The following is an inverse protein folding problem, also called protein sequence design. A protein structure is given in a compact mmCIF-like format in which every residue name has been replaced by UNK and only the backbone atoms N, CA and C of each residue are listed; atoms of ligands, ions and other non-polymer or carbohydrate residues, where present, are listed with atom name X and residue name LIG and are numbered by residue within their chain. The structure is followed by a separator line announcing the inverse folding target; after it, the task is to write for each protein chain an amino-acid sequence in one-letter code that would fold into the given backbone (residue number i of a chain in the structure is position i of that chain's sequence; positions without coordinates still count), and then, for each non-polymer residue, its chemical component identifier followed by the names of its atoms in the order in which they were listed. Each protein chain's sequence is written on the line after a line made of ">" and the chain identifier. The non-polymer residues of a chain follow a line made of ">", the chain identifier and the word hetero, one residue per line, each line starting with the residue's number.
data_IF_289843487555
#
_entry.id   IF_289843487555
#
_cell.length_a   1.000
_cell.length_b   1.000
_cell.length_c   1.000
_cell.angle_alpha   90.00
_cell.angle_beta   90.00
_cell.angle_gamma   90.00
#
_symmetry.space_group_name_H-M   'P 1'
#
loop_
_entity.id
_entity.type
_entity.pdbx_description
1 polymer ?
#
# COMPACT_ATOMS: atom_id res chain seq x y z
N UNK A 1 -21.08 6.95 3.01
CA UNK A 1 -22.92 7.16 3.88
C UNK A 1 -23.55 6.48 2.36
N UNK A 2 -24.84 5.59 2.49
CA UNK A 2 -25.11 5.43 1.58
C UNK A 2 -26.44 6.02 0.84
N UNK A 3 -26.45 6.90 1.29
CA UNK A 3 -27.96 8.24 0.63
C UNK A 3 -29.05 7.39 0.10
N UNK A 4 -29.56 6.25 0.82
CA UNK A 4 -30.62 6.14 0.91
C UNK A 4 -31.50 6.82 1.83
N UNK A 5 -33.05 6.89 1.41
CA UNK A 5 -34.22 7.59 1.70
C UNK A 5 -34.68 6.59 2.94
N UNK A 6 -34.95 6.91 3.73
CA UNK A 6 -35.07 5.53 5.26
C UNK A 6 -36.74 4.98 4.49
N UNK A 7 -37.10 4.14 4.73
CA UNK A 7 -38.48 3.43 4.48
C UNK A 7 -39.41 3.73 5.72
N UNK A 8 -40.27 4.85 5.20
CA UNK A 8 -41.23 5.06 6.20
C UNK A 8 -42.21 4.05 6.84
N UNK A 9 -41.89 2.77 6.53
CA UNK A 9 -43.07 1.81 7.19
C UNK A 9 -42.22 0.99 7.75
N UNK A 10 -40.48 1.64 8.19
CA UNK A 10 -39.72 0.97 9.76
C UNK A 10 -39.65 1.18 10.52
N UNK A 11 -41.17 1.20 11.01
CA UNK A 11 -41.57 1.55 12.63
C UNK A 11 -41.15 0.63 13.42
N UNK A 12 -40.63 -0.56 13.99
CA UNK A 12 -39.79 -1.72 14.99
C UNK A 12 -38.61 -1.64 14.80
N UNK A 13 -37.55 -1.59 15.62
CA UNK A 13 -36.30 -2.01 15.95
C UNK A 13 -36.14 -3.35 14.87
N UNK A 14 -36.58 -3.90 14.52
CA UNK A 14 -36.23 -5.46 13.75
C UNK A 14 -36.75 -5.17 11.92
N UNK A 15 -37.70 -3.69 11.72
CA UNK A 15 -37.45 -3.42 10.78
C UNK A 15 -36.83 -2.82 10.50
N UNK A 16 -36.09 -1.45 10.81
CA UNK A 16 -34.86 -0.69 10.57
C UNK A 16 -33.68 -1.76 11.00
N UNK A 17 -33.79 -2.99 11.47
CA UNK A 17 -32.37 -3.05 11.57
C UNK A 17 -32.12 -3.93 10.17
N UNK A 18 -33.35 -4.56 9.66
CA UNK A 18 -33.51 -5.35 8.86
C UNK A 18 -33.12 -4.46 7.40
N UNK A 19 -33.71 -3.50 7.45
CA UNK A 19 -33.17 -2.03 5.91
C UNK A 19 -31.95 -2.12 5.94
N UNK A 20 -31.07 -1.88 7.52
CA UNK A 20 -30.04 -1.35 7.32
C UNK A 20 -29.04 -2.98 6.61
N UNK A 21 -29.32 -3.72 7.13
CA UNK A 21 -28.58 -4.72 6.70
C UNK A 21 -28.81 -5.19 5.26
N UNK A 22 -29.93 -4.88 4.66
CA UNK A 22 -30.36 -5.02 3.11
C UNK A 22 -29.20 -4.06 2.26
N UNK A 23 -29.20 -2.80 3.05
CA UNK A 23 -28.43 -1.42 2.66
C UNK A 23 -26.59 -2.18 2.75
N UNK A 24 -26.64 -2.67 3.65
CA UNK A 24 -25.24 -3.15 3.23
C UNK A 24 -24.83 -4.10 2.77
N UNK A 25 -25.57 -4.90 2.32
CA UNK A 25 -25.46 -6.12 1.49
C UNK A 25 -25.55 -6.19 0.15
N UNK A 26 -26.47 -5.19 -0.35
CA UNK A 26 -26.72 -4.34 -1.95
C UNK A 26 -25.80 -3.14 -1.95
N UNK A 27 -24.80 -2.60 -1.30
CA UNK A 27 -23.82 -1.74 -1.78
C UNK A 27 -22.78 -1.73 -2.70
N UNK A 28 -22.25 -1.06 -2.76
CA UNK A 28 -21.15 -1.29 -3.75
C UNK A 28 -20.28 -2.15 -2.68
N UNK A 29 -19.37 -3.31 -2.90
CA UNK A 29 -18.38 -3.69 -1.60
C UNK A 29 -17.65 -3.00 -1.04
N UNK A 30 -17.47 -1.92 -1.61
CA UNK A 30 -16.15 -0.56 -1.44
C UNK A 30 -16.67 0.09 -0.05
N UNK A 31 -17.92 0.39 -0.05
CA UNK A 31 -18.94 0.94 0.59
C UNK A 31 -18.98 0.15 2.33
N UNK A 32 -18.58 -0.72 2.40
CA UNK A 32 -18.40 -1.80 3.71
C UNK A 32 -17.48 -1.02 4.68
N UNK A 33 -16.24 -1.15 3.72
CA UNK A 33 -14.32 -0.41 3.71
C UNK A 33 -15.47 1.01 4.87
N UNK A 34 -16.29 2.05 3.58
CA UNK A 34 -16.22 3.64 4.12
C UNK A 34 -16.80 3.43 5.41
N UNK A 35 -17.97 2.79 5.42
CA UNK A 35 -19.28 2.57 6.66
C UNK A 35 -18.23 2.27 7.86
N UNK A 36 -16.88 1.13 7.53
CA UNK A 36 -16.46 0.46 8.90
C UNK A 36 -15.31 1.74 9.18
N UNK A 37 -15.18 2.60 8.64
CA UNK A 37 -14.23 3.94 8.96
C UNK A 37 -14.92 4.63 8.93
N UNK A 38 -16.22 5.38 8.88
CA UNK A 38 -17.09 5.84 9.60
C UNK A 38 -17.44 5.99 11.22
N UNK A 39 -18.04 4.35 11.04
CA UNK A 39 -17.93 3.52 12.50
C UNK A 39 -16.86 4.08 13.37
N UNK A 40 -15.76 3.87 12.78
CA UNK A 40 -14.32 4.29 13.87
C UNK A 40 -14.68 5.52 14.36
N UNK A 41 -14.32 6.61 12.93
CA UNK A 41 -14.62 7.61 13.46
C UNK A 41 -15.47 8.51 14.05
N UNK A 42 -16.62 7.80 14.39
CA UNK A 42 -17.72 8.27 15.28
C UNK A 42 -17.30 7.96 16.62
N UNK A 43 -16.69 7.10 17.05
CA UNK A 43 -15.98 6.51 18.45
C UNK A 43 -14.93 7.51 18.72
N UNK A 44 -14.62 8.53 18.12
CA UNK A 44 -13.67 9.48 18.59
C UNK A 44 -13.59 10.73 20.02
N UNK A 45 -14.51 10.28 21.02
CA UNK A 45 -14.94 10.64 21.80
C UNK A 45 -14.97 9.76 22.97
N UNK A 46 -14.75 8.38 22.18
CA UNK A 46 -14.76 7.32 23.20
C UNK A 46 -13.75 6.58 23.14
N UNK A 47 -12.08 6.87 23.66
CA UNK A 47 -10.63 6.11 22.56
C UNK A 47 -10.87 4.34 23.30
N UNK A 48 -11.28 4.40 24.03
CA UNK A 48 -11.25 2.72 24.36
C UNK A 48 -12.45 2.02 23.74
N UNK A 49 -13.63 2.30 23.26
CA UNK A 49 -14.43 1.99 22.37
C UNK A 49 -13.72 2.01 21.47
N UNK A 50 -13.33 3.06 20.22
CA UNK A 50 -12.23 3.14 18.87
C UNK A 50 -11.46 2.58 18.83
N UNK A 51 -10.84 2.52 20.34
CA UNK A 51 -9.33 0.90 19.90
C UNK A 51 -10.02 -0.57 20.11
N UNK A 52 -10.52 -1.01 20.26
CA UNK A 52 -11.31 -1.67 20.77
C UNK A 52 -12.21 -2.04 18.93
N UNK A 53 -12.65 -1.61 18.69
CA UNK A 53 -13.49 -1.22 17.41
C UNK A 53 -12.25 -1.67 16.24
N UNK A 54 -11.44 -1.19 16.47
CA UNK A 54 -9.78 -1.48 15.21
C UNK A 54 -9.21 -2.37 15.52
N UNK A 55 -9.39 -2.57 16.57
CA UNK A 55 -8.45 -4.09 17.07
C UNK A 55 -9.23 -5.22 16.51
N UNK A 56 -10.66 -5.40 16.50
CA UNK A 56 -11.74 -5.97 16.30
C UNK A 56 -11.54 -6.41 15.01
N UNK A 57 -11.54 -5.56 14.26
CA UNK A 57 -11.92 -5.51 12.78
C UNK A 57 -10.74 -5.49 11.88
N UNK A 58 -9.12 -4.87 12.58
CA UNK A 58 -8.21 -5.84 12.00
C UNK A 58 -7.56 -7.35 12.53
N UNK A 59 -8.44 -7.93 13.54
CA UNK A 59 -8.39 -9.00 13.92
C UNK A 59 -9.08 -10.30 12.92
N UNK A 60 -10.41 -9.66 12.50
CA UNK A 60 -11.38 -9.99 11.53
C UNK A 60 -10.65 -10.21 10.22
N UNK A 61 -10.00 -8.91 9.79
CA UNK A 61 -9.26 -8.95 8.21
C UNK A 61 -8.34 -10.20 7.99
N UNK A 62 -7.69 -10.04 9.36
CA UNK A 62 -6.53 -11.48 9.47
C UNK A 62 -7.01 -12.88 9.74
N UNK A 63 -7.77 -12.98 10.03
CA UNK A 63 -8.56 -14.08 9.85
C UNK A 63 -9.47 -14.44 8.68
N UNK A 64 -9.81 -13.53 8.20
CA UNK A 64 -10.24 -14.05 7.00
C UNK A 64 -9.37 -13.45 5.70
N UNK A 65 -8.22 -13.70 5.80
CA UNK A 65 -7.44 -13.05 4.70
C UNK A 65 -7.40 -11.83 4.08
N UNK A 66 -8.23 -10.69 4.28
CA UNK A 66 -8.56 -9.51 4.04
C UNK A 66 -7.49 -8.59 3.63
N UNK A 67 -7.11 -8.40 2.62
CA UNK A 67 -5.93 -7.41 2.82
C UNK A 67 -5.99 -5.97 3.28
N UNK A 68 -6.75 -5.89 3.81
CA UNK A 68 -6.85 -4.54 4.73
C UNK A 68 -6.74 -4.39 5.72
N UNK A 69 -5.60 -3.06 6.53
CA UNK A 69 -5.97 -2.77 7.87
C UNK A 69 -6.85 -1.30 8.11
N UNK A 70 -7.12 -1.16 9.35
CA UNK A 70 -7.20 0.30 10.10
C UNK A 70 -6.01 0.34 11.15
N UNK A 71 -5.70 1.81 10.68
CA UNK A 71 -4.40 2.46 11.23
C UNK A 71 -4.79 3.73 11.92
N UNK A 72 -4.52 3.78 12.89
CA UNK A 72 -4.76 5.17 13.94
C UNK A 72 -5.16 6.18 13.48
N UNK A 73 -3.75 6.89 12.96
CA UNK A 73 -4.00 8.01 12.11
C UNK A 73 -4.42 8.55 10.81
N UNK A 74 -4.17 7.06 9.96
CA UNK A 74 -4.66 6.98 8.58
C UNK A 74 -6.12 5.87 8.30
N UNK A 75 -6.55 5.96 8.79
CA UNK A 75 -7.91 5.41 8.66
C UNK A 75 -7.75 3.77 7.99
N UNK A 76 -8.51 3.40 6.85
CA UNK A 76 -8.08 1.57 6.20
C UNK A 76 -7.28 2.27 5.29
N UNK A 77 -6.03 1.22 5.61
CA UNK A 77 -4.74 0.89 4.65
C UNK A 77 -5.04 -0.06 3.87
N UNK A 78 -4.20 -0.05 2.49
CA UNK A 78 -3.97 -1.74 2.02
C UNK A 78 -2.73 -2.21 2.65
N UNK A 79 -3.25 -3.18 3.16
CA UNK A 79 -1.98 -4.00 3.97
C UNK A 79 -1.67 -5.37 3.00
N UNK A 80 -2.43 -5.65 1.56
CA UNK A 80 -2.04 -7.10 1.06
C UNK A 80 -1.72 -7.93 1.62
N UNK A 81 -1.04 -9.11 1.57
CA UNK A 81 -0.57 -10.30 1.72
C UNK A 81 0.11 -9.92 3.00
N UNK A 82 0.49 -11.21 3.71
CA UNK A 82 1.04 -11.24 4.84
C UNK A 82 3.05 -10.93 4.68
N UNK A 83 2.92 -11.53 3.91
CA UNK A 83 4.64 -11.28 2.72
C UNK A 83 4.87 -9.92 2.54
N UNK A 84 3.97 -9.35 1.39
CA UNK A 84 3.80 -7.87 1.37
C UNK A 84 3.84 -6.82 2.61
N UNK A 85 2.86 -7.06 3.12
CA UNK A 85 3.32 -6.60 4.94
C UNK A 85 4.66 -6.40 5.28
N UNK A 86 5.47 -7.55 5.48
CA UNK A 86 6.52 -7.80 6.16
C UNK A 86 7.93 -7.63 5.40
N UNK A 87 7.56 -7.58 4.26
CA UNK A 87 8.95 -6.64 3.67
C UNK A 87 8.75 -5.22 3.72
N UNK A 88 7.25 -4.55 3.19
CA UNK A 88 6.90 -2.95 2.87
C UNK A 88 7.33 -2.80 4.72
N UNK A 89 6.86 -3.12 5.83
CA UNK A 89 6.95 -2.70 7.03
C UNK A 89 8.90 -2.89 7.47
N UNK A 90 9.51 -3.89 7.04
CA UNK A 90 11.22 -3.98 7.10
C UNK A 90 11.63 -3.09 6.71
N UNK A 91 11.49 -2.77 5.06
CA UNK A 91 11.85 -1.68 4.39
C UNK A 91 11.87 -0.19 5.24
N UNK A 92 10.74 -0.25 5.33
CA UNK A 92 10.34 1.66 6.16
C UNK A 92 10.93 1.38 6.95
N UNK A 93 11.41 0.16 8.10
CA UNK A 93 12.11 0.50 9.27
C UNK A 93 13.38 0.73 8.65
N UNK A 94 14.24 -0.20 8.53
CA UNK A 94 15.41 -0.20 7.58
C UNK A 94 15.65 1.67 6.67
N UNK A 95 15.20 1.96 6.36
CA UNK A 95 15.50 2.93 5.59
C UNK A 95 15.18 4.12 6.43
N UNK A 96 14.31 4.21 7.55
CA UNK A 96 14.46 5.16 8.30
C UNK A 96 15.49 5.36 9.30
N UNK A 97 16.09 4.05 9.75
CA UNK A 97 17.17 3.79 10.74
C UNK A 97 18.23 4.12 10.32
N UNK A 98 18.34 4.04 8.92
CA UNK A 98 19.49 4.56 8.17
C UNK A 98 19.51 5.66 7.18
N UNK A 99 18.84 6.66 7.91
CA UNK A 99 18.38 8.13 7.51
C UNK A 99 18.26 8.02 6.02
N UNK A 100 17.35 7.44 5.09
CA UNK A 100 17.13 7.61 4.15
C UNK A 100 15.68 7.80 4.00
N UNK A 101 15.36 9.44 4.55
CA UNK A 101 13.61 9.51 4.60
C UNK A 101 12.92 9.29 3.38
N UNK A 102 13.80 10.04 2.14
CA UNK A 102 13.10 10.07 1.09
C UNK A 102 12.46 8.96 0.64
N UNK A 103 13.25 7.47 0.57
CA UNK A 103 13.29 6.62 -0.37
C UNK A 103 11.89 6.07 0.98
N UNK A 104 12.36 6.16 2.34
CA UNK A 104 10.96 5.95 2.89
C UNK A 104 9.16 6.29 2.59
N UNK A 105 9.92 7.50 1.80
CA UNK A 105 8.59 8.22 1.51
C UNK A 105 8.11 7.68 0.75
N UNK A 106 8.57 7.24 -0.67
CA UNK A 106 8.17 6.97 -2.02
C UNK A 106 7.82 5.46 -1.84
N UNK A 107 8.23 4.54 -0.63
CA UNK A 107 7.23 3.69 0.18
C UNK A 107 5.93 4.08 0.98
N UNK A 108 5.49 4.76 1.11
CA UNK A 108 4.59 5.26 2.06
C UNK A 108 3.99 5.57 1.00
N UNK A 109 3.98 6.54 -0.06
CA UNK A 109 3.29 6.72 -1.55
C UNK A 109 2.93 5.65 -2.61
N UNK A 110 3.57 5.11 -2.00
CA UNK A 110 2.83 3.43 -2.89
C UNK A 110 2.29 2.95 -2.05
N UNK A 111 2.50 2.85 -0.97
CA UNK A 111 1.20 2.09 -0.49
C UNK A 111 -0.11 2.62 -0.37
N UNK A 112 0.05 4.02 -0.13
CA UNK A 112 -0.96 5.05 -0.06
C UNK A 112 -1.87 4.82 -1.52
N UNK A 113 -0.97 4.75 -2.62
CA UNK A 113 -1.68 4.06 -4.04
C UNK A 113 -2.18 3.23 -4.28
N UNK A 114 -1.79 1.95 -3.92
CA UNK A 114 -2.43 0.66 -3.64
C UNK A 114 -3.92 0.65 -2.80
N UNK A 115 -3.79 1.62 -1.56
CA UNK A 115 -4.89 2.11 -0.91
C UNK A 115 -5.65 3.05 -1.50
N UNK A 116 -6.15 3.18 -2.55
CA UNK A 116 -7.04 4.13 -3.24
C UNK A 116 -8.30 3.15 -3.38
N UNK A 117 -9.90 3.53 -3.23
CA UNK A 117 -10.45 3.29 -3.39
C UNK A 117 -11.42 4.14 -4.54
N UNK A 118 -12.38 3.26 -5.11
CA UNK A 118 -12.62 2.15 -5.38
C UNK A 118 -11.71 1.35 -6.38
N UNK A 119 -10.75 2.01 -6.91
CA UNK A 119 -9.34 1.85 -8.12
C UNK A 119 -8.10 1.63 -7.59
N UNK A 120 -7.51 1.24 -6.71
CA UNK A 120 -5.69 1.64 -6.69
C UNK A 120 -5.32 2.21 -7.90
N UNK A 121 -4.15 2.86 -7.73
CA UNK A 121 -3.34 3.51 -8.32
C UNK A 121 -2.35 2.81 -8.59
N UNK A 122 -2.08 2.10 -9.63
CA UNK A 122 -1.33 0.73 -9.75
C UNK A 122 -0.18 1.38 -10.16
N UNK A 123 -0.13 2.07 -11.53
CA UNK A 123 0.69 2.90 -11.86
C UNK A 123 1.76 3.57 -11.06
N UNK A 124 0.59 4.84 -10.19
CA UNK A 124 1.81 5.30 -9.09
C UNK A 124 2.18 4.34 -8.47
N UNK A 125 1.82 3.23 -7.88
CA UNK A 125 2.70 2.32 -6.76
C UNK A 125 3.85 1.88 -7.67
N UNK A 126 4.04 1.40 -8.53
CA UNK A 126 5.06 1.01 -9.19
C UNK A 126 6.11 1.64 -9.30
N UNK A 127 5.50 3.74 -9.96
CA UNK A 127 6.46 4.22 -9.91
C UNK A 127 7.11 4.97 -8.72
N UNK A 128 6.24 4.66 -7.41
CA UNK A 128 7.08 5.09 -5.94
C UNK A 128 8.12 4.25 -5.79
N UNK A 129 7.52 2.99 -6.31
CA UNK A 129 8.46 1.82 -5.69
C UNK A 129 9.84 1.77 -6.04
N UNK A 130 10.16 2.55 -7.42
CA UNK A 130 11.07 2.27 -8.15
C UNK A 130 11.69 3.97 -7.96
N UNK A 131 11.07 4.70 -7.87
CA UNK A 131 11.45 5.96 -7.03
C UNK A 131 12.31 5.87 -5.38
N UNK A 132 11.92 4.68 -4.54
CA UNK A 132 12.23 4.68 -3.60
C UNK A 132 13.43 3.95 -3.71
N UNK A 133 13.82 2.94 -4.88
CA UNK A 133 14.96 2.17 -5.05
C UNK A 133 16.16 2.85 -5.28
N UNK A 134 15.49 3.75 -6.75
CA UNK A 134 16.25 4.86 -6.63
C UNK A 134 16.70 6.04 -5.84
N UNK A 135 16.08 6.29 -5.33
CA UNK A 135 16.36 7.25 -3.92
C UNK A 135 17.82 6.57 -3.19
N UNK A 136 17.23 5.40 -2.85
CA UNK A 136 18.51 4.48 -1.98
C UNK A 136 19.28 3.92 -2.47
N UNK A 137 19.24 4.16 -3.78
CA UNK A 137 20.89 4.04 -4.69
C UNK A 137 21.72 4.86 -4.96
N UNK A 138 20.77 5.95 -5.19
CA UNK A 138 20.95 7.34 -5.69
C UNK A 138 22.47 7.84 -3.87
N UNK A 139 22.00 7.26 -2.71
CA UNK A 139 22.46 7.84 -1.87
C UNK A 139 23.32 6.86 -1.79
N UNK A 140 23.52 5.51 -1.82
CA UNK A 140 24.74 4.47 -1.26
C UNK A 140 26.15 4.97 -2.54
N UNK A 141 25.36 5.09 -3.72
CA UNK A 141 26.40 5.55 -4.90
C UNK A 141 27.24 7.08 -5.13
N UNK A 142 26.80 7.84 -3.85
CA UNK A 142 26.99 9.29 -3.96
C UNK A 142 26.78 10.11 -4.93
N UNK A 143 25.85 9.73 -5.76
CA UNK A 143 25.27 10.37 -7.19
C UNK A 143 23.68 10.78 -7.54
N UNK A 144 23.45 12.08 -7.17
CA UNK A 144 22.55 12.45 -6.62
C UNK A 144 22.04 12.76 -8.19
N UNK A 145 21.50 12.71 -9.41
CA UNK A 145 21.63 13.16 -10.34
C UNK A 145 21.34 11.80 -11.20
N UNK A 146 21.77 11.24 -11.08
CA UNK A 146 21.64 9.76 -12.11
C UNK A 146 19.80 8.98 -11.74
N UNK A 147 19.43 8.22 -12.96
CA UNK A 147 18.30 7.49 -12.99
C UNK A 147 19.02 6.00 -12.10
N UNK A 148 17.54 5.20 -11.58
CA UNK A 148 18.63 3.77 -11.24
C UNK A 148 19.18 2.90 -12.27
N UNK A 149 18.77 3.16 -13.87
CA UNK A 149 19.15 2.28 -14.98
C UNK A 149 21.03 2.48 -14.70
N UNK A 150 21.12 3.94 -14.60
CA UNK A 150 22.50 4.51 -14.72
C UNK A 150 23.21 3.89 -13.53
N UNK A 151 22.68 3.87 -12.68
CA UNK A 151 23.29 3.25 -11.03
C UNK A 151 23.44 2.30 -10.56
N UNK A 152 22.66 1.41 -12.02
CA UNK A 152 22.72 -0.46 -11.39
C UNK A 152 24.14 -1.12 -11.51
N UNK A 153 25.20 -0.58 -12.08
CA UNK A 153 26.52 -1.12 -12.34
C UNK A 153 27.76 -0.59 -11.34
N UNK A 154 27.05 0.83 -10.66
CA UNK A 154 27.65 1.37 -9.16
C UNK A 154 27.21 0.63 -7.80
N UNK A 155 25.58 0.06 -8.18
CA UNK A 155 25.57 -1.26 -6.79
C UNK A 155 26.39 -2.37 -6.63
N UNK A 156 27.25 -2.88 -6.91
CA UNK A 156 28.27 -4.16 -7.56
C UNK A 156 26.94 -5.03 -6.60
N UNK A 157 26.28 -5.67 -8.00
CA UNK A 157 25.22 -6.31 -7.57
C UNK A 157 26.12 -7.71 -7.88
N UNK A 158 25.65 -9.00 -7.43
CA UNK A 158 26.09 -10.13 -8.03
C UNK A 158 25.51 -10.13 -9.21
N UNK A 159 26.43 -10.53 -10.55
CA UNK A 159 25.74 -11.07 -12.08
C UNK A 159 25.22 -13.16 -11.56
N UNK A 160 23.84 -12.59 -12.03
CA UNK A 160 23.44 -11.94 -13.16
C UNK A 160 21.94 -10.82 -12.57
N UNK A 161 22.13 -10.86 -11.21
CA UNK A 161 21.16 -10.12 -10.71
C UNK A 161 20.81 -8.44 -10.78
N UNK A 162 22.06 -7.90 -11.32
CA UNK A 162 22.32 -6.47 -11.68
C UNK A 162 21.41 -6.63 -13.07
N UNK A 163 21.50 -7.45 -13.74
CA UNK A 163 20.01 -7.23 -15.19
C UNK A 163 19.08 -7.40 -14.79
N UNK A 164 18.27 -8.01 -13.21
CA UNK A 164 16.93 -8.09 -12.94
C UNK A 164 16.38 -6.91 -12.80
N UNK A 165 17.60 -6.01 -11.94
CA UNK A 165 17.70 -4.70 -11.19
C UNK A 165 17.15 -3.50 -12.98
N UNK A 166 18.17 -4.07 -13.55
CA UNK A 166 17.66 -3.14 -15.01
C UNK A 166 16.48 -3.53 -15.42
N UNK A 167 16.34 -4.86 -16.00
CA UNK A 167 14.79 -5.30 -16.09
C UNK A 167 13.65 -4.71 -15.67
N UNK A 168 13.57 -4.65 -13.79
CA UNK A 168 12.55 -4.10 -12.93
C UNK A 168 12.36 -2.76 -13.43
N UNK A 169 13.12 -1.84 -13.46
CA UNK A 169 13.64 -0.31 -14.14
C UNK A 169 13.04 -0.10 -15.02
N UNK A 170 13.10 -1.26 -16.34
CA UNK A 170 12.81 -1.10 -17.49
C UNK A 170 11.59 -1.35 -17.82
N UNK A 171 10.88 -2.38 -16.57
CA UNK A 171 9.31 -2.48 -16.35
C UNK A 171 8.65 -1.38 -16.07
N UNK A 172 8.68 -0.59 -14.93
CA UNK A 172 8.62 0.29 -14.42
C UNK A 172 8.28 1.44 -15.15
N UNK A 173 9.63 1.55 -15.96
CA UNK A 173 9.37 3.11 -16.95
C UNK A 173 8.50 3.11 -17.84
N UNK A 174 8.16 1.84 -18.72
CA UNK A 174 6.99 1.96 -19.46
C UNK A 174 5.55 2.50 -19.33
N UNK A 175 5.62 2.28 -17.50
CA UNK A 175 4.04 2.38 -16.82
C UNK A 175 4.24 4.02 -16.30
N UNK A 176 5.89 4.75 -16.41
CA UNK A 176 6.06 6.17 -16.23
C UNK A 176 6.08 6.60 -17.24
N UNK A 177 6.55 6.53 -18.07
CA UNK A 177 6.49 8.31 -19.36
C UNK A 177 6.20 7.87 -20.73
N UNK A 178 5.54 6.64 -21.12
CA UNK A 178 5.37 6.17 -21.87
C UNK A 178 4.01 5.30 -22.15
N UNK A 179 2.77 5.22 -21.14
CA UNK A 179 1.60 4.69 -20.99
C UNK A 179 1.38 3.95 -22.57
N UNK A 180 1.65 2.51 -22.74
CA UNK A 180 1.11 2.24 -24.13
C UNK A 180 -0.05 2.38 -23.65
N UNK A 181 -0.88 2.91 -24.35
CA UNK A 181 -2.35 2.82 -24.15
C UNK A 181 -2.49 1.21 -24.12
N UNK A 182 -2.99 0.80 -23.29
CA UNK A 182 -3.75 -0.40 -23.23
C UNK A 182 -3.47 -1.71 -22.30
N UNK A 183 -2.52 -1.28 -21.53
CA UNK A 183 -2.00 -1.94 -20.74
C UNK A 183 -1.68 -1.84 -19.06
N UNK A 184 -2.92 -1.61 -18.51
CA UNK A 184 -2.60 -1.41 -16.88
C UNK A 184 -2.42 -2.47 -16.06
N UNK A 185 -1.04 -2.13 -15.27
CA UNK A 185 -0.95 -3.59 -14.64
C UNK A 185 -1.77 -4.19 -13.66
N UNK A 186 -2.03 -5.30 -13.63
CA UNK A 186 -2.67 -5.66 -12.82
C UNK A 186 -2.83 -5.57 -11.04
N UNK A 187 -3.33 -6.03 -9.78
CA UNK A 187 -3.10 -5.42 -8.43
C UNK A 187 -1.12 -6.34 -8.07
N UNK A 188 -1.77 -7.56 -8.75
CA UNK A 188 -0.42 -8.63 -8.25
C UNK A 188 0.84 -7.99 -8.61
N UNK A 189 0.79 -7.34 -9.67
CA UNK A 189 2.02 -7.45 -10.29
C UNK A 189 2.68 -5.55 -9.65
N UNK A 190 1.59 -5.09 -9.12
CA UNK A 190 1.84 -3.75 -8.69
C UNK A 190 2.13 -4.09 -7.17
N UNK A 191 2.04 -5.47 -6.56
CA UNK A 191 2.32 -5.74 -5.24
C UNK A 191 3.55 -6.51 -5.01
N UNK A 192 3.70 -6.98 -6.43
CA UNK A 192 4.88 -7.96 -6.62
C UNK A 192 6.30 -6.36 -6.63
N UNK A 193 6.08 -5.91 -7.80
CA UNK A 193 6.73 -5.23 -8.07
C UNK A 193 7.42 -3.98 -6.90
N UNK A 194 6.45 -3.52 -5.76
CA UNK A 194 6.83 -3.13 -4.67
C UNK A 194 7.17 -4.02 -3.87
N UNK A 195 6.75 -5.41 -3.79
CA UNK A 195 7.94 -6.01 -2.78
C UNK A 195 9.34 -6.41 -2.82
N UNK A 196 9.58 -6.47 -4.46
CA UNK A 196 10.89 -6.24 -5.28
C UNK A 196 11.79 -5.48 -4.82
N UNK A 197 10.94 -4.11 -4.92
CA UNK A 197 11.45 -2.75 -4.88
C UNK A 197 12.09 -2.28 -3.22
N UNK A 198 11.11 -3.15 -2.25
CA UNK A 198 11.55 -3.03 -0.42
C UNK A 198 12.31 -3.79 -0.45
N UNK A 199 12.35 -5.38 -0.81
CA UNK A 199 13.27 -6.44 -0.85
C UNK A 199 14.52 -6.01 -0.78
N UNK A 200 14.94 -5.34 -2.17
CA UNK A 200 16.65 -4.59 -2.77
C UNK A 200 16.50 -3.99 -1.56
N UNK A 201 16.10 -2.07 -1.29
CA UNK A 201 16.46 -1.46 -0.53
C UNK A 201 16.85 -2.36 0.70
N UNK A 202 16.00 -3.14 1.40
CA UNK A 202 16.86 -4.05 2.26
C UNK A 202 18.26 -4.26 2.42
N UNK A 203 17.90 -4.84 1.26
CA UNK A 203 19.41 -5.73 0.81
C UNK A 203 20.53 -4.68 0.78
N UNK A 204 19.99 -3.50 -0.17
CA UNK A 204 21.60 -2.54 -0.66
C UNK A 204 21.89 -1.72 0.91
N UNK A 205 20.64 -1.82 1.68
CA UNK A 205 21.06 -1.07 3.15
C UNK A 205 22.13 -1.45 4.61
N UNK A 206 21.31 -3.30 3.93
CA UNK A 206 22.13 -4.01 5.07
C UNK A 206 23.38 -4.68 4.84
N UNK A 207 23.92 -4.33 3.68
CA UNK A 207 25.20 -5.26 3.13
C UNK A 207 26.21 -4.16 4.21
N UNK A 208 27.56 -4.87 4.46
CA UNK A 208 28.14 -4.21 4.86
C UNK A 208 29.20 -3.65 3.62
N UNK A 209 30.00 -2.87 3.61
CA UNK A 209 30.65 -2.22 2.36
C UNK A 209 32.23 -3.26 2.76
N UNK A 210 32.46 -3.95 1.81
CA UNK A 210 33.82 -4.78 1.50
C UNK A 210 34.34 -3.84 2.33
#
# INVERSE_FOLDING_TARGET
>A
MLFEVPDDNNWSDANVRREVVGLIADCQWFKVYDIAETLWRGLSDDPENQDRYREELNRFFREKGIGWQLEEHKGLTFRGSEGFSAVTAKALQVLKQSDRATAANEIREALGDLSRRPIPDRTGAIQHAVAALEATARHLTGQPNKNLGQLVDALDLPKPLDQALDKLWGFASQYGRHLREGEMPDDDQAELVVSIACAVCIFLVSRKPE
#
